data_IF_153769725389
#
_entry.id   IF_153769725389
#
_cell.length_a   1.000
_cell.length_b   1.000
_cell.length_c   1.000
_cell.angle_alpha   90.00
_cell.angle_beta   90.00
_cell.angle_gamma   90.00
#
_symmetry.space_group_name_H-M   'P 1'
#
loop_
_entity.id
_entity.type
_entity.pdbx_description
1 polymer ?
#
# COMPACT_ATOMS: atom_id res chain seq x y z
N UNK A 1 5.92 -25.22 -22.52
CA UNK A 1 5.20 -24.73 -21.44
C UNK A 1 5.46 -23.68 -21.15
N UNK A 2 4.84 -22.56 -20.95
CA UNK A 2 4.47 -21.22 -21.16
C UNK A 2 5.16 -20.34 -19.36
N UNK A 3 6.26 -20.08 -19.12
CA UNK A 3 6.45 -19.64 -17.29
C UNK A 3 4.93 -18.89 -17.16
N UNK A 4 4.22 -18.88 -16.07
CA UNK A 4 3.20 -17.51 -15.09
C UNK A 4 4.53 -16.66 -15.10
N UNK A 5 3.90 -15.24 -15.87
CA UNK A 5 4.68 -14.38 -15.56
C UNK A 5 3.92 -13.40 -14.24
N UNK A 6 4.41 -13.08 -13.09
CA UNK A 6 4.04 -11.85 -12.54
C UNK A 6 3.87 -10.68 -12.99
N UNK A 7 2.87 -9.72 -12.14
CA UNK A 7 2.06 -8.48 -12.62
C UNK A 7 3.12 -7.72 -12.39
N UNK A 8 3.94 -6.66 -12.90
CA UNK A 8 4.86 -5.98 -12.82
C UNK A 8 4.64 -5.18 -12.02
N UNK A 9 3.25 -3.94 -12.04
CA UNK A 9 2.63 -3.42 -11.66
C UNK A 9 2.06 -3.68 -10.11
N UNK A 10 1.86 -4.65 -9.84
CA UNK A 10 0.97 -5.62 -8.63
C UNK A 10 2.40 -5.50 -7.85
N UNK A 11 3.44 -6.04 -8.10
CA UNK A 11 4.49 -6.86 -7.61
C UNK A 11 5.38 -5.45 -6.63
N UNK A 12 5.30 -4.25 -7.51
CA UNK A 12 5.72 -2.97 -7.45
C UNK A 12 4.54 -2.38 -6.07
N UNK A 13 3.93 -2.68 -6.18
CA UNK A 13 2.70 -1.91 -5.02
C UNK A 13 2.29 -2.57 -3.69
N UNK A 14 2.39 -4.06 -3.79
CA UNK A 14 1.85 -4.85 -2.51
C UNK A 14 3.34 -5.91 -2.15
N UNK A 15 3.40 -6.03 -1.21
CA UNK A 15 4.25 -6.75 -0.44
C UNK A 15 3.60 -8.19 0.38
N UNK A 16 4.29 -9.11 0.79
CA UNK A 16 3.94 -10.18 1.92
C UNK A 16 4.43 -9.31 3.43
N UNK A 17 3.74 -9.89 4.05
CA UNK A 17 4.01 -10.42 5.79
C UNK A 17 5.06 -11.51 5.74
N UNK A 18 5.73 -12.20 7.09
CA UNK A 18 6.10 -12.95 7.89
C UNK A 18 5.08 -14.52 7.39
N UNK A 19 3.88 -13.73 7.93
CA UNK A 19 2.88 -14.64 8.07
C UNK A 19 2.00 -14.72 6.72
N UNK A 20 2.16 -13.98 5.87
CA UNK A 20 1.92 -14.56 4.29
C UNK A 20 0.75 -13.04 3.81
N UNK A 21 0.44 -12.28 4.99
CA UNK A 21 -1.13 -11.67 4.45
C UNK A 21 -0.10 -10.08 3.68
N UNK A 22 -0.98 -9.41 3.05
CA UNK A 22 -0.56 -8.83 1.86
C UNK A 22 -0.75 -7.24 2.44
N UNK A 23 0.70 -6.62 2.33
CA UNK A 23 0.53 -5.28 2.92
C UNK A 23 0.41 -4.11 1.93
N UNK A 24 -0.31 -3.24 1.47
CA UNK A 24 -0.52 -2.18 1.00
C UNK A 24 -0.06 -0.96 1.56
N UNK A 25 0.70 0.17 0.50
CA UNK A 25 0.40 2.03 0.97
C UNK A 25 -1.14 3.07 1.21
N UNK A 26 -1.51 3.22 2.13
CA UNK A 26 -2.41 4.16 1.95
C UNK A 26 -2.18 5.47 0.98
N UNK A 27 -3.73 4.97 -0.01
CA UNK A 27 -4.17 6.53 -1.21
C UNK A 27 -4.16 7.99 -0.24
N UNK A 28 -3.91 8.30 -1.06
CA UNK A 28 -4.49 10.53 -0.77
C UNK A 28 -3.74 10.88 0.38
N UNK A 29 -2.39 10.62 0.40
CA UNK A 29 -1.32 11.17 1.17
C UNK A 29 -0.23 11.76 0.90
N UNK A 30 -0.37 11.42 -0.70
CA UNK A 30 1.09 12.06 -1.38
C UNK A 30 0.62 13.85 -1.79
N UNK A 31 -0.21 14.22 -1.63
CA UNK A 31 -0.14 15.87 -2.17
C UNK A 31 -1.21 16.33 -1.51
N UNK A 32 -1.50 17.39 -1.38
CA UNK A 32 -3.11 18.03 -0.93
C UNK A 32 -2.89 17.85 0.79
N UNK A 33 -1.98 17.84 1.11
CA UNK A 33 -1.69 17.57 2.60
C UNK A 33 -2.45 18.80 3.41
N UNK A 34 -2.25 20.24 3.22
CA UNK A 34 -2.87 21.09 3.21
C UNK A 34 -4.76 21.54 3.54
N UNK A 35 -5.28 20.34 3.35
CA UNK A 35 -6.67 20.49 3.07
C UNK A 35 -6.77 19.30 4.13
N UNK A 36 -5.87 18.69 4.53
CA UNK A 36 -6.02 17.65 5.41
C UNK A 36 -5.91 17.66 7.03
N UNK A 37 -6.69 17.25 7.71
CA UNK A 37 -6.55 17.26 9.17
C UNK A 37 -5.26 16.45 9.54
N UNK A 38 -4.56 16.83 10.96
CA UNK A 38 -3.47 16.19 11.34
C UNK A 38 -3.69 14.65 11.74
N UNK A 39 -5.26 14.92 11.98
CA UNK A 39 -5.40 13.04 12.39
C UNK A 39 -4.86 12.37 11.57
N UNK A 40 -5.87 12.89 10.09
CA UNK A 40 -5.95 11.58 9.07
C UNK A 40 -4.26 11.50 8.46
N UNK A 41 -2.85 12.52 8.90
CA UNK A 41 -2.26 12.19 8.79
C UNK A 41 -1.47 11.29 9.51
N UNK A 42 -1.75 11.37 10.47
CA UNK A 42 -0.95 10.17 11.51
C UNK A 42 -1.71 9.23 11.43
N UNK A 43 -2.95 8.62 11.49
CA UNK A 43 -3.80 7.14 11.20
C UNK A 43 -3.16 6.91 9.91
N UNK A 44 -2.79 7.52 8.43
CA UNK A 44 -1.99 7.07 7.16
C UNK A 44 -0.46 7.12 7.15
N UNK A 45 0.13 7.16 8.27
CA UNK A 45 1.57 7.11 8.00
C UNK A 45 1.86 5.98 7.55
N UNK A 46 1.38 5.09 8.17
CA UNK A 46 1.96 3.10 7.87
C UNK A 46 1.45 2.74 6.60
N UNK A 47 1.77 1.44 6.59
CA UNK A 47 1.88 0.77 5.39
C UNK A 47 0.12 -0.27 6.34
N UNK A 48 -0.94 -0.52 5.65
CA UNK A 48 -2.02 -1.35 5.76
C UNK A 48 -2.13 -2.31 5.49
N UNK A 49 -2.65 -3.59 6.19
CA UNK A 49 -3.15 -5.00 6.03
C UNK A 49 -4.48 -4.82 4.80
N UNK A 50 -4.06 -5.62 3.80
CA UNK A 50 -5.35 -5.38 2.99
C UNK A 50 -6.24 -6.22 3.74
N UNK A 51 -7.87 -5.97 3.71
CA UNK A 51 -8.49 -6.97 4.10
C UNK A 51 -9.03 -7.81 3.16
#
# INVERSE_FOLDING_TARGET
MPKMKTKSGAKKRFSFTATGKVKAGVAGKRHRLISHNAKYIRTNRGTKILS
#
